data_IF_941750986895
#
_entry.id   IF_941750986895
#
_cell.length_a   1.000
_cell.length_b   1.000
_cell.length_c   1.000
_cell.angle_alpha   90.00
_cell.angle_beta   90.00
_cell.angle_gamma   90.00
#
_symmetry.space_group_name_H-M   'P 1'
#
loop_
_entity.id
_entity.type
_entity.pdbx_description
1 polymer ?
#
# COMPACT_ATOMS: atom_id res chain seq x y z
N UNK A 1 13.22 1.55 -3.84
CA UNK A 1 11.93 0.48 -3.71
C UNK A 1 11.70 0.88 -5.41
N UNK A 2 11.75 0.34 -6.24
CA UNK A 2 11.48 0.33 -7.63
C UNK A 2 9.52 0.44 -8.06
N UNK A 3 9.33 0.64 -9.08
CA UNK A 3 8.16 0.63 -9.26
C UNK A 3 7.05 -0.69 -9.72
N UNK A 4 8.14 -1.86 -10.07
CA UNK A 4 7.78 -3.03 -10.07
C UNK A 4 7.50 -3.97 -8.86
N UNK A 5 8.61 -3.44 -7.93
CA UNK A 5 8.74 -4.19 -6.74
C UNK A 5 6.96 -3.28 -5.85
N UNK A 6 6.54 -2.42 -6.18
CA UNK A 6 5.49 -1.84 -5.77
C UNK A 6 4.45 -2.75 -6.12
N UNK A 7 4.47 -2.29 -7.51
CA UNK A 7 3.02 -3.06 -8.18
C UNK A 7 2.72 -4.37 -7.34
N UNK A 8 3.91 -5.70 -7.49
CA UNK A 8 4.17 -6.52 -7.37
C UNK A 8 3.35 -6.93 -5.33
N UNK A 9 3.97 -5.51 -4.70
CA UNK A 9 3.10 -5.77 -3.37
C UNK A 9 1.75 -5.51 -2.60
N UNK A 10 1.51 -4.22 -4.11
CA UNK A 10 0.05 -3.80 -4.11
C UNK A 10 -1.12 -4.93 -4.56
N UNK A 11 -0.61 -6.17 -5.02
CA UNK A 11 -1.09 -7.16 -6.03
C UNK A 11 -1.46 -8.31 -4.45
N UNK A 12 -0.62 -8.27 -4.09
CA UNK A 12 -0.18 -9.57 -3.33
C UNK A 12 -1.15 -9.30 -1.62
N UNK A 13 -0.90 -7.43 -1.42
CA UNK A 13 -2.70 -7.71 -0.35
C UNK A 13 -3.71 -7.20 -1.14
N UNK A 14 -3.69 -7.04 -2.80
CA UNK A 14 -4.95 -7.56 -2.70
C UNK A 14 -5.66 -8.66 -3.06
N UNK A 15 -4.82 -9.64 -3.59
CA UNK A 15 -5.01 -11.21 -3.32
C UNK A 15 -4.95 -11.20 -2.17
N UNK A 16 -4.95 -11.24 -1.22
CA UNK A 16 -4.50 -11.60 0.69
C UNK A 16 -3.91 -12.57 0.66
N UNK A 17 -2.60 -13.05 -0.09
CA UNK A 17 -1.02 -13.37 -0.15
C UNK A 17 -0.59 -12.88 1.23
N UNK A 18 -0.34 -11.20 1.09
CA UNK A 18 -0.13 -10.71 2.71
C UNK A 18 -1.43 -9.99 2.77
N UNK A 19 -1.41 -9.77 4.41
CA UNK A 19 -2.67 -9.05 5.16
C UNK A 19 -2.02 -7.74 5.08
N UNK A 20 -0.68 -7.30 5.35
CA UNK A 20 -0.07 -6.17 5.50
C UNK A 20 0.77 -5.75 4.97
N UNK A 21 1.74 -4.21 4.88
CA UNK A 21 2.87 -4.19 4.09
C UNK A 21 3.49 -3.04 4.62
N UNK A 22 4.64 -3.12 5.16
CA UNK A 22 5.07 -1.77 5.81
C UNK A 22 5.89 -1.04 4.99
N UNK A 23 5.80 0.26 4.60
CA UNK A 23 6.42 1.31 4.01
C UNK A 23 7.31 2.19 4.67
N UNK A 24 8.61 2.11 4.51
CA UNK A 24 9.36 2.94 4.91
C UNK A 24 9.12 4.26 4.72
N UNK A 25 9.40 5.42 5.37
CA UNK A 25 9.59 6.56 5.65
C UNK A 25 9.74 7.58 3.87
N UNK A 26 11.07 7.09 3.64
CA UNK A 26 12.05 6.87 2.62
C UNK A 26 11.61 6.11 1.41
N UNK A 27 10.54 5.23 1.39
CA UNK A 27 9.84 5.03 0.19
C UNK A 27 8.27 4.97 -0.07
N UNK A 28 7.48 5.81 0.81
CA UNK A 28 6.68 6.39 1.14
C UNK A 28 5.99 7.12 0.03
N UNK A 29 6.54 8.44 -0.55
CA UNK A 29 6.38 8.84 -2.06
C UNK A 29 6.21 8.27 -3.09
N UNK A 30 7.35 7.47 -3.35
CA UNK A 30 7.37 6.55 -4.44
C UNK A 30 5.97 5.04 -4.40
N UNK A 31 5.80 4.89 -3.23
CA UNK A 31 4.88 3.78 -3.36
C UNK A 31 3.32 4.77 -3.60
N UNK A 32 3.15 5.81 -2.62
CA UNK A 32 2.17 6.59 -3.08
C UNK A 32 1.53 6.61 -4.55
N UNK A 33 2.77 7.46 -5.50
CA UNK A 33 2.73 7.47 -6.80
C UNK A 33 2.23 6.35 -7.54
N UNK A 34 2.41 5.06 -7.18
CA UNK A 34 1.86 3.92 -7.99
C UNK A 34 0.41 3.45 -7.17
N UNK A 35 0.45 3.21 -5.72
CA UNK A 35 -1.07 3.10 -5.60
C UNK A 35 -2.29 3.84 -5.53
N UNK A 36 -1.76 5.75 -6.05
CA UNK A 36 -2.97 6.46 -6.45
C UNK A 36 -3.57 5.97 -7.69
N UNK A 37 -2.71 5.29 -8.54
CA UNK A 37 -2.98 5.10 -10.05
C UNK A 37 -3.79 3.56 -9.85
N UNK A 38 -3.82 2.98 -8.89
CA UNK A 38 -4.59 2.09 -9.11
C UNK A 38 -6.47 2.09 -9.14
N UNK A 39 -7.04 1.46 -9.78
CA UNK A 39 -8.65 1.74 -9.75
C UNK A 39 -9.31 1.44 -8.21
N UNK A 40 -8.49 0.68 -8.04
CA UNK A 40 -8.96 0.14 -6.03
C UNK A 40 -8.58 0.69 -5.33
N UNK A 41 -7.63 1.86 -5.55
CA UNK A 41 -7.30 2.64 -4.26
C UNK A 41 -7.62 2.87 -3.05
N UNK A 42 -9.06 2.60 -2.87
CA UNK A 42 -9.73 2.87 -2.06
C UNK A 42 -9.99 2.20 -0.87
N UNK A 43 -10.00 0.82 -1.59
CA UNK A 43 -9.93 0.09 -1.31
C UNK A 43 -8.18 -0.44 0.25
N UNK A 44 -7.78 0.56 -0.26
CA UNK A 44 -6.00 0.13 0.25
C UNK A 44 -6.34 1.30 1.72
N UNK A 45 -6.02 1.20 2.92
CA UNK A 45 -5.90 2.04 4.32
C UNK A 45 -4.27 2.11 4.43
N UNK A 46 -4.00 2.91 4.50
CA UNK A 46 -2.66 3.66 5.11
C UNK A 46 -2.59 2.99 6.61
N UNK A 47 -1.78 3.09 7.85
CA UNK A 47 -1.58 3.18 8.77
C UNK A 47 -0.28 3.71 9.58
N UNK A 48 -0.12 4.94 9.84
CA UNK A 48 0.55 5.46 10.09
C UNK A 48 1.23 5.35 11.32
N UNK A 49 2.68 4.88 11.21
CA UNK A 49 3.74 4.78 12.32
C UNK A 49 3.99 5.26 12.63
N UNK A 50 4.60 5.64 14.17
CA UNK A 50 5.60 6.54 15.02
C UNK A 50 7.24 6.37 14.12
N UNK A 51 7.54 7.19 13.87
CA UNK A 51 8.82 7.16 12.78
C UNK A 51 9.12 7.69 11.54
N UNK A 52 7.13 7.96 10.72
CA UNK A 52 6.91 8.16 9.47
C UNK A 52 7.16 6.98 8.58
N UNK A 53 6.89 5.80 9.18
CA UNK A 53 6.67 4.67 8.16
C UNK A 53 5.45 4.53 8.24
N UNK A 54 4.74 3.66 7.44
CA UNK A 54 3.00 3.48 7.02
C UNK A 54 3.08 1.89 6.61
N UNK A 55 1.97 1.21 7.40
CA UNK A 55 1.39 0.28 7.16
C UNK A 55 0.48 0.32 5.98
N UNK A 56 0.03 -0.63 5.16
CA UNK A 56 -0.97 -0.57 4.40
C UNK A 56 -1.08 -2.15 4.57
N UNK A 57 -2.58 -2.26 4.26
CA UNK A 57 -3.57 -2.81 4.58
C UNK A 57 -4.84 -2.76 3.47
N UNK A 58 -5.16 -4.20 2.30
CA UNK A 58 -6.36 -3.98 1.93
C UNK A 58 -7.60 -4.63 2.37
N UNK A 59 -8.53 -3.90 2.26
CA UNK A 59 -9.88 -4.02 2.41
C UNK A 59 -11.30 -4.58 1.51
N UNK A 60 -11.57 -5.50 1.94
CA UNK A 60 -12.37 -6.37 1.17
C UNK A 60 -13.73 -5.15 0.58
N UNK A 61 -13.96 -4.10 1.58
CA UNK A 61 -14.99 -3.26 1.41
C UNK A 61 -14.19 -1.74 0.97
N UNK A 62 -14.44 -1.16 0.40
CA UNK A 62 -13.69 0.36 -0.28
C UNK A 62 -14.16 1.42 1.44
N UNK A 63 -12.99 2.12 1.63
CA UNK A 63 -13.57 2.89 2.44
C UNK A 63 -14.44 3.86 1.88
N UNK A 64 -15.15 4.68 2.83
CA UNK A 64 -16.26 5.76 2.39
C UNK A 64 -15.28 7.27 2.02
#
# INVERSE_FOLDING_TARGET
>A
MLPEEISERINQMRTGEIKEFRVQKEHFLAFRAVLSKQEDFKHFRGIAQQGGDVVFQYLEQPRS
#
